data_IF_609449353246
#
_entry.id   IF_609449353246
#
_cell.length_a   1.000
_cell.length_b   1.000
_cell.length_c   1.000
_cell.angle_alpha   90.00
_cell.angle_beta   90.00
_cell.angle_gamma   90.00
#
_symmetry.space_group_name_H-M   'P 1'
#
loop_
_entity.id
_entity.type
_entity.pdbx_description
1 polymer ?
#
# COMPACT_ATOMS: atom_id res chain seq x y z
N UNK A 1 22.69 -0.65 -18.10
CA UNK A 1 22.61 -1.06 -19.50
C UNK A 1 23.62 -1.80 -20.49
N UNK A 2 24.65 -2.00 -20.03
CA UNK A 2 25.93 -2.46 -20.17
C UNK A 2 25.41 -3.88 -20.33
N UNK A 3 24.88 -4.79 -19.58
CA UNK A 3 24.92 -6.11 -19.67
C UNK A 3 23.52 -6.54 -20.17
N UNK A 4 23.07 -5.59 -20.57
CA UNK A 4 21.63 -6.15 -21.62
C UNK A 4 22.33 -6.02 -23.48
N UNK A 5 22.94 -4.56 -23.49
CA UNK A 5 23.62 -4.52 -24.25
C UNK A 5 24.38 -5.72 -24.88
N UNK A 6 25.41 -6.08 -23.93
CA UNK A 6 26.01 -7.48 -23.99
C UNK A 6 25.03 -9.15 -24.33
N UNK A 7 24.21 -8.80 -23.78
CA UNK A 7 23.05 -9.96 -24.01
C UNK A 7 22.65 -10.01 -25.04
N UNK A 8 21.77 -8.77 -25.63
CA UNK A 8 21.00 -8.59 -26.62
C UNK A 8 22.30 -8.72 -28.20
N UNK A 9 23.22 -8.35 -28.02
CA UNK A 9 24.55 -8.69 -28.80
C UNK A 9 25.58 -10.32 -28.94
N UNK A 10 25.26 -10.73 -28.33
CA UNK A 10 25.85 -11.85 -27.84
C UNK A 10 24.05 -12.82 -28.16
N UNK A 11 23.61 -12.70 -28.61
CA UNK A 11 22.42 -13.33 -28.83
C UNK A 11 21.86 -12.86 -30.52
N UNK A 12 23.03 -12.26 -30.89
CA UNK A 12 22.87 -11.80 -32.51
C UNK A 12 21.62 -11.18 -33.16
N UNK A 13 21.05 -10.12 -31.90
CA UNK A 13 20.00 -8.98 -33.18
C UNK A 13 20.91 -8.38 -32.99
N UNK A 14 20.26 -7.73 -34.26
CA UNK A 14 20.99 -6.66 -35.02
C UNK A 14 19.88 -5.22 -35.06
N UNK A 15 18.66 -5.09 -34.55
CA UNK A 15 18.05 -4.05 -34.47
C UNK A 15 17.36 -4.20 -33.26
N UNK A 16 17.46 -2.98 -32.50
CA UNK A 16 16.79 -3.02 -30.90
C UNK A 16 15.57 -2.05 -31.52
N UNK A 17 14.73 -2.01 -30.49
CA UNK A 17 12.95 -1.35 -29.92
C UNK A 17 13.56 -1.26 -28.48
N UNK A 18 13.53 -0.06 -28.21
CA UNK A 18 13.22 -0.31 -26.82
C UNK A 18 11.84 0.48 -26.30
N UNK A 19 11.48 0.16 -25.50
CA UNK A 19 9.89 0.34 -25.10
C UNK A 19 9.59 0.16 -23.61
N UNK A 20 8.96 1.05 -23.21
CA UNK A 20 8.70 0.96 -21.39
C UNK A 20 7.55 -0.01 -21.20
N UNK A 21 7.49 -0.91 -19.94
CA UNK A 21 6.98 -1.43 -19.53
C UNK A 21 6.47 -0.43 -17.90
N UNK A 22 5.30 0.32 -18.95
CA UNK A 22 5.19 1.35 -17.95
C UNK A 22 3.41 1.54 -18.35
N UNK A 23 2.28 1.62 -17.26
CA UNK A 23 1.39 1.89 -17.50
C UNK A 23 1.20 3.31 -18.33
N UNK A 24 1.86 4.21 -17.88
CA UNK A 24 2.12 5.59 -18.32
C UNK A 24 3.45 5.68 -19.21
N UNK A 25 3.59 6.16 -20.00
CA UNK A 25 5.02 6.61 -20.60
C UNK A 25 5.07 8.03 -20.40
N UNK A 26 5.79 8.13 -19.18
CA UNK A 26 5.78 9.73 -18.79
C UNK A 26 7.61 9.77 -18.66
N UNK A 27 7.71 10.61 -17.95
CA UNK A 27 9.19 11.46 -17.79
C UNK A 27 10.18 10.19 -18.30
N UNK A 28 10.88 9.34 -17.21
CA UNK A 28 11.89 8.39 -17.53
C UNK A 28 11.48 7.44 -19.20
N UNK A 29 10.30 7.63 -19.67
CA UNK A 29 10.50 6.63 -21.14
C UNK A 29 10.76 8.02 -22.07
N UNK A 30 10.61 9.27 -21.72
CA UNK A 30 10.75 10.07 -22.50
C UNK A 30 12.50 10.74 -22.57
N UNK A 31 12.71 10.58 -20.91
CA UNK A 31 14.52 11.09 -20.92
C UNK A 31 15.76 10.30 -20.37
N UNK A 32 14.99 9.06 -19.78
CA UNK A 32 16.04 8.15 -19.36
C UNK A 32 15.97 6.99 -20.23
N UNK A 33 15.17 6.62 -21.02
CA UNK A 33 15.34 5.34 -21.79
C UNK A 33 15.11 6.05 -23.48
N UNK A 34 14.60 7.30 -23.84
CA UNK A 34 14.74 7.67 -25.62
C UNK A 34 15.12 9.04 -25.50
N UNK A 35 15.20 9.55 -24.27
CA UNK A 35 16.31 11.13 -24.49
C UNK A 35 17.81 10.85 -25.35
N UNK A 36 18.12 12.32 -25.16
CA UNK A 36 19.54 12.12 -26.38
C UNK A 36 20.69 12.89 -25.32
N UNK A 37 20.52 12.33 -23.28
CA UNK A 37 21.40 12.41 -22.96
C UNK A 37 22.27 10.99 -23.28
N UNK A 38 23.35 11.32 -23.12
CA UNK A 38 24.75 10.62 -23.29
C UNK A 38 24.43 9.07 -22.06
N UNK A 39 23.87 9.25 -21.34
CA UNK A 39 23.39 8.48 -19.66
C UNK A 39 22.23 7.56 -20.19
N UNK A 40 21.51 8.11 -21.15
CA UNK A 40 19.84 7.61 -21.35
C UNK A 40 20.31 6.63 -22.44
N UNK A 41 19.48 5.01 -22.17
CA UNK A 41 19.04 3.71 -22.66
C UNK A 41 19.73 3.65 -24.44
N UNK A 42 18.98 4.80 -24.98
CA UNK A 42 18.70 5.12 -26.58
C UNK A 42 20.41 5.44 -27.02
N UNK A 43 21.03 6.32 -25.87
CA UNK A 43 22.41 6.93 -26.48
C UNK A 43 23.19 5.62 -25.91
N UNK A 44 23.54 5.30 -25.02
CA UNK A 44 23.94 4.22 -25.06
C UNK A 44 23.95 2.84 -25.84
N UNK A 45 22.98 2.09 -25.79
CA UNK A 45 22.69 1.15 -26.78
C UNK A 45 23.18 1.73 -28.48
N UNK A 46 23.31 3.00 -29.09
CA UNK A 46 23.73 3.87 -30.12
C UNK A 46 25.16 3.68 -29.74
N UNK A 47 25.53 4.17 -29.26
CA UNK A 47 27.35 4.35 -28.76
C UNK A 47 28.03 3.01 -29.03
N UNK A 48 27.16 1.91 -28.22
CA UNK A 48 27.48 0.60 -28.56
C UNK A 48 28.19 0.26 -29.68
N UNK A 49 27.84 1.07 -31.19
CA UNK A 49 28.40 0.43 -32.07
C UNK A 49 27.88 -0.99 -32.51
N UNK A 50 26.89 -1.51 -31.67
CA UNK A 50 26.94 -3.17 -31.88
C UNK A 50 25.40 -3.61 -32.87
N UNK A 51 24.76 -2.32 -33.29
CA UNK A 51 23.42 -2.65 -33.56
C UNK A 51 23.45 -1.63 -34.99
N UNK A 52 22.50 -2.53 -36.17
CA UNK A 52 22.03 -1.95 -37.24
C UNK A 52 21.10 -0.66 -37.16
N UNK A 53 20.05 -0.38 -36.44
CA UNK A 53 19.56 0.33 -35.89
C UNK A 53 18.80 0.08 -34.07
N UNK A 54 18.94 1.45 -33.37
CA UNK A 54 18.34 1.36 -32.52
C UNK A 54 16.97 2.50 -32.06
N UNK A 55 15.76 1.88 -32.49
CA UNK A 55 14.58 2.94 -31.96
C UNK A 55 13.86 2.89 -30.45
N UNK A 56 13.24 3.66 -30.41
CA UNK A 56 12.26 3.89 -29.32
C UNK A 56 10.71 4.20 -29.91
N UNK A 57 9.74 3.15 -28.81
CA UNK A 57 8.61 3.38 -28.96
C UNK A 57 8.18 4.07 -27.41
N UNK A 58 7.58 5.26 -27.23
CA UNK A 58 7.32 5.89 -26.54
C UNK A 58 5.74 5.87 -26.20
N UNK A 59 5.33 4.42 -25.44
CA UNK A 59 4.10 4.33 -25.43
C UNK A 59 3.33 3.38 -24.15
N UNK A 60 2.93 3.79 -23.66
CA UNK A 60 2.53 3.13 -22.17
C UNK A 60 1.69 2.07 -22.58
N UNK A 61 1.49 1.22 -21.72
CA UNK A 61 0.68 0.21 -21.67
C UNK A 61 -0.89 0.54 -21.44
N UNK A 62 -1.30 1.47 -21.01
CA UNK A 62 -2.25 2.19 -20.54
C UNK A 62 -3.65 2.86 -22.16
N UNK A 63 -2.21 2.44 -23.17
CA UNK A 63 -2.69 2.92 -24.53
C UNK A 63 -2.80 1.24 -25.25
N UNK A 64 -2.88 0.10 -24.78
CA UNK A 64 -3.51 -1.09 -25.20
C UNK A 64 -4.80 -0.90 -25.06
N UNK A 65 -5.81 -1.36 -25.86
CA UNK A 65 -7.37 -1.03 -25.36
C UNK A 65 -7.70 -2.61 -24.54
N UNK A 66 -6.50 -3.39 -24.59
CA UNK A 66 -7.04 -4.62 -23.48
C UNK A 66 -6.51 -4.43 -22.30
N UNK A 67 -5.51 -3.83 -21.81
CA UNK A 67 -4.76 -2.90 -20.86
C UNK A 67 -6.29 -2.48 -20.11
N UNK A 68 -6.89 -1.11 -20.80
CA UNK A 68 -7.66 -0.51 -20.85
C UNK A 68 -9.16 -1.17 -20.03
N UNK A 69 -9.15 -2.16 -21.06
CA UNK A 69 -10.56 -3.20 -20.59
C UNK A 69 -10.14 -4.02 -19.33
N UNK A 70 -9.32 -4.27 -18.51
CA UNK A 70 -8.56 -5.40 -17.71
C UNK A 70 -9.02 -3.86 -16.35
N UNK A 71 -8.26 -2.71 -16.46
CA UNK A 71 -8.53 -1.39 -15.53
C UNK A 71 -10.30 -1.39 -15.75
N UNK A 72 -10.59 -1.25 -16.59
CA UNK A 72 -12.47 -0.80 -16.36
C UNK A 72 -12.90 -1.95 -15.63
N UNK A 73 -12.83 -3.25 -16.16
CA UNK A 73 -13.31 -4.84 -15.36
C UNK A 73 -13.38 -4.43 -13.96
N UNK A 74 -11.57 -4.34 -13.51
CA UNK A 74 -11.36 -4.60 -12.43
C UNK A 74 -11.93 -3.31 -11.36
N UNK A 75 -12.10 -1.97 -12.30
CA UNK A 75 -12.79 -1.31 -11.32
C UNK A 75 -14.29 -1.09 -11.08
N UNK A 76 -14.98 -1.96 -12.38
CA UNK A 76 -15.71 -2.56 -12.10
C UNK A 76 -16.37 -3.36 -10.96
N UNK A 77 -15.42 -4.10 -11.11
CA UNK A 77 -15.60 -5.35 -10.04
C UNK A 77 -15.48 -4.88 -8.22
N UNK A 78 -14.89 -3.70 -8.26
CA UNK A 78 -14.47 -2.96 -6.99
C UNK A 78 -16.11 -1.94 -6.43
N UNK A 79 -16.38 -1.48 -7.63
CA UNK A 79 -18.10 -0.66 -7.32
C UNK A 79 -18.61 -1.85 -7.15
N UNK A 80 -18.80 -2.81 -7.58
CA UNK A 80 -20.00 -4.25 -7.33
C UNK A 80 -19.78 -4.58 -6.33
N UNK A 81 -18.59 -4.55 -5.81
CA UNK A 81 -18.16 -5.17 -4.08
C UNK A 81 -18.69 -3.93 -3.41
N UNK A 82 -18.36 -2.81 -3.26
CA UNK A 82 -18.62 -1.53 -3.11
C UNK A 82 -20.05 -1.68 -2.67
N UNK A 83 -20.67 -1.46 -3.60
CA UNK A 83 -22.62 -1.57 -3.79
C UNK A 83 -22.94 -3.12 -2.93
N UNK A 84 -22.25 -4.04 -2.44
CA UNK A 84 -22.71 -5.26 -2.11
C UNK A 84 -22.18 -4.90 -0.79
N UNK A 85 -21.45 -4.55 -0.34
CA UNK A 85 -21.15 -3.81 1.21
C UNK A 85 -22.04 -2.92 2.01
N UNK A 86 -22.76 -1.70 0.75
CA UNK A 86 -23.66 -0.54 1.16
C UNK A 86 -24.98 -0.99 1.55
N UNK A 87 -25.34 -2.70 1.18
CA UNK A 87 -26.36 -3.25 1.44
C UNK A 87 -26.74 -4.06 2.29
N UNK A 88 -25.15 -5.02 2.88
CA UNK A 88 -25.29 -4.80 4.13
C UNK A 88 -25.11 -3.99 5.25
N UNK A 89 -24.92 -2.94 4.77
CA UNK A 89 -24.70 -1.71 6.18
C UNK A 89 -26.21 -0.94 6.00
N UNK A 90 -26.99 -1.00 5.78
CA UNK A 90 -28.12 -0.64 5.69
C UNK A 90 -29.35 -1.14 6.81
N UNK A 91 -29.37 -0.45 8.23
CA UNK A 91 -30.04 -0.90 9.37
C UNK A 91 -30.10 -2.05 9.77
N UNK A 92 -28.43 -1.90 10.70
CA UNK A 92 -28.80 -2.38 12.08
C UNK A 92 -28.54 -0.99 13.24
N UNK A 93 -29.34 -1.12 14.15
CA UNK A 93 -28.77 -0.78 15.68
C UNK A 93 -27.33 -1.14 16.04
N UNK A 94 -26.63 -0.17 16.52
CA UNK A 94 -25.25 -0.41 16.90
C UNK A 94 -25.52 -1.35 18.13
N UNK A 95 -25.63 -2.58 17.95
CA UNK A 95 -25.75 -3.60 18.79
C UNK A 95 -24.45 -3.98 19.64
N UNK A 96 -24.37 -3.20 21.13
CA UNK A 96 -23.34 -3.36 21.10
C UNK A 96 -22.45 -4.70 21.14
N UNK A 97 -21.35 -4.90 20.74
CA UNK A 97 -20.90 -6.53 20.65
C UNK A 97 -20.82 -6.93 22.04
N UNK A 98 -20.96 -8.25 22.17
CA UNK A 98 -20.97 -8.81 23.83
C UNK A 98 -18.97 -8.87 23.95
N UNK A 99 -19.00 -9.06 25.21
CA UNK A 99 -17.50 -9.25 25.74
C UNK A 99 -16.65 -10.31 25.01
N UNK A 100 -15.75 -10.15 24.52
CA UNK A 100 -15.12 -11.01 23.63
C UNK A 100 -14.37 -10.95 23.17
N UNK A 101 -13.59 -11.75 22.12
CA UNK A 101 -12.17 -11.57 21.11
C UNK A 101 -13.06 -11.45 19.51
N UNK A 102 -13.04 -10.79 19.03
CA UNK A 102 -13.17 -10.71 17.52
C UNK A 102 -11.69 -10.69 16.47
N UNK A 103 -12.01 -10.81 15.12
CA UNK A 103 -11.06 -10.86 14.16
C UNK A 103 -12.26 -9.24 13.51
N UNK A 104 -11.29 -8.30 13.23
CA UNK A 104 -12.08 -7.29 12.62
C UNK A 104 -11.16 -6.65 11.63
N UNK A 105 -11.67 -5.80 10.40
CA UNK A 105 -10.63 -5.18 9.45
C UNK A 105 -10.76 -3.44 10.09
N UNK A 106 -9.47 -3.40 9.86
CA UNK A 106 -8.85 -1.74 9.78
C UNK A 106 -8.21 -1.36 8.82
N UNK A 107 -9.33 -0.36 8.70
CA UNK A 107 -9.28 0.10 7.75
C UNK A 107 -8.13 1.46 7.48
N UNK A 108 -7.59 1.84 6.42
CA UNK A 108 -6.57 3.28 6.37
C UNK A 108 -7.15 4.07 5.43
N UNK A 109 -6.64 5.15 5.30
CA UNK A 109 -7.03 6.32 3.52
C UNK A 109 -5.55 6.09 3.24
N UNK A 110 -4.55 5.26 3.94
CA UNK A 110 -3.20 5.40 3.15
C UNK A 110 -2.58 3.92 2.68
N UNK A 111 -2.07 3.35 1.93
CA UNK A 111 -1.57 2.74 1.34
C UNK A 111 0.13 2.17 1.71
N UNK A 112 0.73 3.38 2.69
CA UNK A 112 2.04 2.97 3.41
C UNK A 112 1.73 2.81 5.26
N UNK A 113 0.78 3.14 5.40
CA UNK A 113 -0.16 3.10 6.97
C UNK A 113 -1.17 1.95 6.71
N UNK A 114 -0.69 0.44 6.80
CA UNK A 114 -1.86 -0.33 6.38
C UNK A 114 -1.24 -1.66 7.85
N UNK A 115 -2.66 -2.05 7.84
CA UNK A 115 -2.11 -3.88 8.90
C UNK A 115 -1.35 -5.04 7.87
N UNK A 116 -0.48 -5.38 8.77
CA UNK A 116 0.51 -6.51 8.12
C UNK A 116 -0.17 -7.27 6.89
N UNK A 117 0.26 -7.71 5.92
CA UNK A 117 -0.01 -8.10 4.52
C UNK A 117 -0.58 -9.80 4.88
N UNK A 118 0.28 -10.28 5.99
CA UNK A 118 0.16 -11.97 6.84
C UNK A 118 -1.21 -12.03 7.35
N UNK A 119 -1.87 -10.48 8.05
CA UNK A 119 -3.28 -10.39 8.30
C UNK A 119 -4.40 -10.27 7.73
N UNK A 120 -3.88 -9.84 6.41
CA UNK A 120 -4.71 -9.75 5.16
C UNK A 120 -5.75 -8.47 6.08
N UNK A 121 -5.33 -7.54 6.49
CA UNK A 121 -5.99 -6.14 6.90
C UNK A 121 -6.78 -6.31 8.11
N UNK A 122 -7.13 -7.28 8.99
CA UNK A 122 -7.82 -7.10 9.61
C UNK A 122 -6.45 -7.71 11.50
N UNK A 123 -7.25 -6.79 12.19
CA UNK A 123 -6.47 -7.10 13.86
C UNK A 123 -7.52 -7.57 14.50
N UNK A 124 -7.45 -7.84 15.45
CA UNK A 124 -7.30 -8.63 16.93
C UNK A 124 -8.54 -7.35 17.81
N UNK A 125 -10.08 -7.39 17.86
CA UNK A 125 -11.06 -6.68 18.21
C UNK A 125 -10.97 -7.09 19.85
N UNK A 126 -10.44 -6.71 20.99
CA UNK A 126 -10.66 -6.78 21.78
C UNK A 126 -12.01 -6.36 22.60
N UNK A 127 -13.45 -6.86 23.17
CA UNK A 127 -14.65 -6.22 23.87
C UNK A 127 -14.33 -6.59 24.61
N UNK A 128 -14.10 -5.57 26.00
CA UNK A 128 -14.85 -5.76 27.55
C UNK A 128 -15.43 -4.36 28.15
N UNK A 129 -16.48 -4.41 28.91
CA UNK A 129 -17.13 -3.66 29.67
C UNK A 129 -17.24 -2.65 28.75
N UNK A 130 -18.22 -2.92 27.47
CA UNK A 130 -18.34 -2.13 26.17
C UNK A 130 -17.20 -1.29 25.81
N UNK A 131 -16.06 -1.35 26.24
CA UNK A 131 -14.57 -0.66 25.13
C UNK A 131 -14.28 -1.67 24.54
N UNK A 132 -13.81 -0.89 23.50
CA UNK A 132 -12.98 -1.76 22.47
C UNK A 132 -11.99 -1.63 22.06
N UNK A 133 -10.66 -2.23 22.07
CA UNK A 133 -9.62 -1.93 21.49
C UNK A 133 -9.23 -3.11 20.54
N UNK A 134 -8.45 -2.42 19.41
CA UNK A 134 -7.86 -3.38 17.97
C UNK A 134 -6.79 -3.05 17.99
N UNK A 135 -6.07 -4.54 18.29
CA UNK A 135 -4.40 -5.15 18.15
C UNK A 135 -4.24 -5.50 16.75
N UNK A 136 -3.72 -4.18 16.31
CA UNK A 136 -3.14 -4.28 14.84
C UNK A 136 -1.38 -4.78 14.82
N UNK A 137 -1.01 -5.41 13.42
CA UNK A 137 0.44 -5.75 13.42
C UNK A 137 0.58 -4.74 12.06
N UNK A 138 1.76 -3.94 12.13
CA UNK A 138 2.03 -3.09 11.12
C UNK A 138 3.39 -3.87 10.01
N UNK A 139 3.76 -3.43 8.97
CA UNK A 139 4.09 -4.37 7.73
C UNK A 139 5.80 -3.99 8.87
N UNK A 140 5.84 -2.94 9.53
CA UNK A 140 7.52 -2.90 10.29
C UNK A 140 7.73 -1.61 11.26
N UNK A 141 8.80 -1.64 11.45
CA UNK A 141 8.78 -0.48 12.81
C UNK A 141 8.94 1.04 12.45
N UNK A 142 9.02 1.47 11.50
CA UNK A 142 8.97 2.60 10.87
C UNK A 142 8.26 3.52 11.63
N UNK A 143 6.70 3.29 11.88
CA UNK A 143 5.72 3.78 12.66
C UNK A 143 6.14 3.90 14.04
N UNK A 144 6.68 4.39 14.80
CA UNK A 144 7.04 4.62 15.91
C UNK A 144 6.02 4.76 17.56
N UNK A 145 5.12 5.75 17.14
CA UNK A 145 3.70 5.90 17.93
C UNK A 145 2.32 6.30 17.02
N UNK A 146 1.38 6.35 17.71
CA UNK A 146 0.42 6.61 17.32
C UNK A 146 -0.72 7.42 18.31
N UNK A 147 -1.54 8.57 17.43
CA UNK A 147 -2.43 9.42 18.30
C UNK A 147 -3.82 9.08 17.60
N UNK A 148 -4.66 9.05 18.74
CA UNK A 148 -6.11 9.28 18.89
C UNK A 148 -6.76 10.78 18.80
N UNK A 149 -6.50 11.39 17.26
CA UNK A 149 -6.44 12.48 17.20
C UNK A 149 -5.68 12.97 16.01
N UNK A 150 -6.02 14.48 15.61
CA UNK A 150 -4.91 14.98 14.69
C UNK A 150 -3.29 14.83 15.18
N UNK A 151 -2.38 15.07 13.62
CA UNK A 151 -1.09 15.15 14.00
C UNK A 151 -1.04 16.86 15.18
N UNK A 152 -1.27 17.69 14.85
CA UNK A 152 -1.44 19.06 15.66
C UNK A 152 -1.50 19.02 17.05
N UNK A 153 -3.01 17.68 17.24
CA UNK A 153 -2.86 17.65 18.71
C UNK A 153 -1.99 16.43 19.78
N UNK A 154 -0.99 15.89 18.74
CA UNK A 154 -0.58 15.01 19.31
C UNK A 154 0.83 15.68 19.47
N UNK A 155 1.28 16.88 18.63
CA UNK A 155 2.41 17.32 18.85
C UNK A 155 2.27 18.71 20.77
N UNK A 156 1.31 18.17 21.01
CA UNK A 156 1.26 19.49 22.71
C UNK A 156 1.53 18.25 23.64
N UNK A 157 2.04 19.46 24.51
CA UNK A 157 2.70 18.78 25.74
C UNK A 157 1.84 18.12 26.82
N UNK A 158 1.54 16.78 26.72
CA UNK A 158 0.99 15.92 27.76
C UNK A 158 0.07 15.00 26.74
N UNK A 159 -0.10 15.04 25.13
CA UNK A 159 -1.05 14.26 24.54
C UNK A 159 -0.44 12.50 24.88
N UNK A 160 -1.42 12.06 25.13
CA UNK A 160 -1.51 10.50 25.49
C UNK A 160 -0.93 10.03 24.27
N UNK A 161 0.20 9.60 23.52
CA UNK A 161 0.82 8.51 22.85
C UNK A 161 0.04 7.03 22.88
N UNK A 162 0.25 5.80 21.68
CA UNK A 162 0.09 5.22 21.77
C UNK A 162 1.25 4.46 21.75
N UNK A 163 2.06 3.26 22.19
CA UNK A 163 2.98 3.23 22.26
C UNK A 163 3.13 1.46 21.35
N UNK A 164 4.36 1.21 20.78
CA UNK A 164 4.09 0.29 20.24
C UNK A 164 4.44 -0.82 21.11
N UNK A 165 4.14 -1.97 20.55
CA UNK A 165 4.14 -3.18 20.75
C UNK A 165 5.45 -3.66 20.04
N UNK A 166 6.35 -5.16 20.13
CA UNK A 166 6.53 -5.88 19.28
C UNK A 166 6.55 -7.45 19.36
N UNK A 167 5.87 -7.22 18.16
CA UNK A 167 5.23 -8.54 17.49
C UNK A 167 5.84 -9.28 16.51
N UNK A 168 5.21 -10.51 16.32
CA UNK A 168 6.46 -11.29 15.65
C UNK A 168 4.84 -11.96 14.38
N UNK A 169 5.55 -11.57 13.56
CA UNK A 169 4.90 -12.01 11.98
C UNK A 169 5.93 -12.81 11.53
N UNK A 170 4.52 -14.46 10.82
CA UNK A 170 4.79 -15.38 10.46
C UNK A 170 4.42 -14.95 8.90
N UNK A 171 5.46 -14.95 7.84
CA UNK A 171 4.87 -15.18 6.27
C UNK A 171 4.53 -16.28 5.88
N UNK A 172 3.97 -16.54 4.74
CA UNK A 172 3.71 -17.67 3.86
C UNK A 172 4.75 -18.18 3.67
N UNK A 173 6.31 -17.74 2.97
CA UNK A 173 7.53 -18.55 2.82
C UNK A 173 8.44 -19.05 3.49
N UNK A 174 7.78 -18.82 5.18
CA UNK A 174 8.02 -19.11 5.87
C UNK A 174 9.27 -18.20 7.19
N UNK A 175 9.21 -17.40 6.50
CA UNK A 175 10.36 -16.10 7.30
C UNK A 175 9.21 -15.67 8.59
N UNK A 176 10.10 -15.08 9.41
CA UNK A 176 9.58 -14.59 10.76
C UNK A 176 10.33 -13.10 10.69
N UNK A 177 9.27 -12.49 11.04
CA UNK A 177 9.56 -10.89 11.70
C UNK A 177 9.47 -10.10 12.08
N UNK A 178 10.31 -9.25 12.97
CA UNK A 178 9.35 -8.74 14.08
C UNK A 178 9.04 -7.39 13.58
N UNK A 179 7.87 -6.80 13.93
CA UNK A 179 7.16 -5.71 13.64
C UNK A 179 6.40 -5.22 15.13
N UNK A 180 6.25 -3.30 14.75
CA UNK A 180 5.62 -2.80 15.27
C UNK A 180 4.05 -3.22 15.53
N UNK A 181 3.37 -3.70 16.71
CA UNK A 181 1.55 -3.92 16.97
C UNK A 181 1.52 -2.39 17.42
N UNK A 182 0.03 -2.50 17.59
CA UNK A 182 -0.70 -1.04 18.07
C UNK A 182 -1.88 -1.61 18.72
N UNK A 183 -2.62 -1.45 19.91
CA UNK A 183 -3.65 -1.30 20.74
C UNK A 183 -4.08 0.15 20.24
N UNK A 184 -5.20 -0.12 19.24
CA UNK A 184 -5.92 1.32 18.86
C UNK A 184 -7.54 0.99 19.83
N UNK A 185 -8.13 2.01 20.79
CA UNK A 185 -9.31 2.07 21.19
C UNK A 185 -10.24 2.45 20.04
N UNK A 186 -11.12 2.06 20.26
CA UNK A 186 -11.97 2.19 19.19
C UNK A 186 -13.55 2.26 19.98
N UNK A 187 -14.47 3.60 19.44
CA UNK A 187 -15.18 3.83 19.98
C UNK A 187 -16.67 3.52 19.07
N UNK A 188 -16.56 3.30 17.98
CA UNK A 188 -17.47 3.05 17.26
C UNK A 188 -17.54 1.98 15.90
N UNK A 189 -17.97 0.82 15.65
CA UNK A 189 -17.60 0.15 14.34
C UNK A 189 -18.27 1.05 13.37
N UNK A 190 -17.30 0.49 12.28
CA UNK A 190 -17.99 1.44 10.98
C UNK A 190 -17.81 3.21 10.63
N UNK A 191 -17.40 3.24 12.03
CA UNK A 191 -17.17 5.08 11.73
C UNK A 191 -15.62 5.30 11.78
N UNK A 192 -15.86 6.36 10.67
CA UNK A 192 -14.20 6.66 10.98
C UNK A 192 -13.42 7.64 12.03
N UNK A 193 -12.63 7.77 12.08
CA UNK A 193 -11.68 8.30 13.43
C UNK A 193 -10.57 9.35 12.96
N UNK A 194 -10.10 9.79 13.25
CA UNK A 194 -8.87 10.75 13.06
C UNK A 194 -7.93 9.59 13.78
N UNK A 195 -6.42 9.36 13.27
CA UNK A 195 -5.24 8.48 14.06
C UNK A 195 -4.10 9.31 13.72
N UNK A 196 -3.73 10.00 14.41
CA UNK A 196 -1.61 10.53 13.53
C UNK A 196 -1.16 9.25 14.38
N UNK A 197 0.04 9.03 12.93
CA UNK A 197 1.21 8.57 13.31
C UNK A 197 2.54 9.28 12.97
N UNK A 198 3.35 8.95 14.01
CA UNK A 198 5.28 9.12 14.06
C UNK A 198 5.78 8.68 13.43
N UNK A 199 5.99 8.96 12.62
CA UNK A 199 7.23 8.41 11.47
C UNK A 199 8.91 8.28 12.22
N UNK A 200 9.68 7.29 11.87
CA UNK A 200 10.77 7.15 12.50
C UNK A 200 12.28 8.69 12.20
N UNK A 201 11.11 9.46 11.80
CA UNK A 201 11.91 10.73 11.04
C UNK A 201 11.41 12.09 12.10
N UNK A 202 10.63 11.81 13.30
CA UNK A 202 10.05 12.59 14.31
C UNK A 202 8.60 13.37 13.21
N UNK A 203 8.70 13.07 12.52
CA UNK A 203 7.43 14.08 11.29
C UNK A 203 5.39 13.23 11.70
N UNK A 204 5.02 14.06 12.29
CA UNK A 204 3.49 13.70 12.34
C UNK A 204 2.84 13.06 11.13
N UNK A 205 1.57 12.11 10.66
CA UNK A 205 1.13 12.53 9.58
C UNK A 205 -0.68 11.85 9.98
N UNK A 206 -1.29 13.22 9.57
CA UNK A 206 -2.94 12.32 9.69
C UNK A 206 -3.05 11.53 8.53
N UNK A 207 -4.02 10.57 9.27
CA UNK A 207 -4.59 9.88 8.88
C UNK A 207 -6.43 9.42 9.43
N UNK A 208 -7.00 8.92 8.33
CA UNK A 208 -8.30 8.24 8.66
C UNK A 208 -8.56 7.03 8.39
N UNK A 209 -8.99 6.52 9.88
CA UNK A 209 -9.44 5.64 9.74
C UNK A 209 -10.82 4.64 10.13
N UNK A 210 -11.24 3.35 10.08
CA UNK A 210 -11.87 2.49 10.61
C UNK A 210 -12.23 1.23 11.15
N UNK A 211 -12.35 0.73 11.95
CA UNK A 211 -12.61 -0.71 12.31
C UNK A 211 -14.05 -1.02 11.73
N UNK A 212 -14.11 -2.25 10.90
CA UNK A 212 -15.37 -2.75 10.19
C UNK A 212 -15.42 -4.24 10.64
N UNK A 213 -16.26 -5.15 9.98
CA UNK A 213 -16.47 -6.62 10.15
C UNK A 213 -16.30 -7.31 10.96
N UNK A 214 -16.04 -6.71 12.52
CA UNK A 214 -16.10 -7.54 13.47
C UNK A 214 -16.91 -9.14 13.29
N UNK A 215 -15.80 -9.85 13.50
CA UNK A 215 -16.57 -11.80 13.48
C UNK A 215 -15.77 -12.33 14.74
N UNK A 216 -16.34 -13.06 15.68
CA UNK A 216 -16.30 -13.76 16.74
C UNK A 216 -15.19 -15.27 16.34
N UNK A 217 -14.25 -15.19 17.62
CA UNK A 217 -12.98 -16.20 17.24
C UNK A 217 -13.85 -16.98 17.97
#
# INVERSE_FOLDING_TARGET
CENVIKAVKDAGYKKVILRPLMVVAGDHANNDMAGDDDDSWKSQFTASGNFDSVDSQIAGLGEIEAVQKLYVEHTKKAIESLGKVSKSASSGAVSALEDGTYTAKFNTDSGMFHVNEADNGCGTLTVKDKKMIIHIRLVSKKIVNLFLGSAKDAEKDGAELLQPTTDKVKYSDGTTEEVYGFDVPVEELGKEFDLAILGTKGTWYDHKVSVSDAQKK
#
